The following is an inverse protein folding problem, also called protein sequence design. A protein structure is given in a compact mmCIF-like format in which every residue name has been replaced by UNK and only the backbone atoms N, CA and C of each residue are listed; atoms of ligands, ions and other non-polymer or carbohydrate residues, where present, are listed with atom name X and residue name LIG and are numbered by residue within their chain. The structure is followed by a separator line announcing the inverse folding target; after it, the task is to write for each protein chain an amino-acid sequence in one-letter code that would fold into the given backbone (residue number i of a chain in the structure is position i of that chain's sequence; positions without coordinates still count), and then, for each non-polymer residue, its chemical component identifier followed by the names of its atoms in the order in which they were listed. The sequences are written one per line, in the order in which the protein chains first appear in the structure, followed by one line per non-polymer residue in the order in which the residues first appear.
data_IF_125137990385
#
_entry.id   IF_125137990385
#
_cell.length_a   1.000
_cell.length_b   1.000
_cell.length_c   1.000
_cell.angle_alpha   90.00
_cell.angle_beta   90.00
_cell.angle_gamma   90.00
#
_symmetry.space_group_name_H-M   'P 1'
#
loop_
_entity.id
_entity.type
_entity.pdbx_description
1 polymer ?
#
# COMPACT_ATOMS: atom_id res chain seq x y z
N UNK A 1 3.48 -23.77 9.39
CA UNK A 1 4.12 -23.30 10.51
C UNK A 1 5.32 -23.60 10.93
N UNK A 2 6.21 -23.43 11.23
CA UNK A 2 7.78 -23.94 11.51
C UNK A 2 7.09 -24.46 13.22
N UNK A 3 7.82 -25.70 14.27
CA UNK A 3 7.68 -25.92 15.10
C UNK A 3 7.77 -24.74 16.30
N UNK A 4 9.12 -24.41 16.38
CA UNK A 4 9.72 -23.79 16.70
C UNK A 4 8.83 -22.12 16.81
N UNK A 5 7.93 -21.44 15.83
CA UNK A 5 7.39 -20.46 16.20
C UNK A 5 6.14 -21.29 16.74
N UNK A 6 5.47 -22.16 17.01
CA UNK A 6 4.22 -22.55 17.88
C UNK A 6 4.91 -22.77 19.23
N UNK A 7 5.76 -23.27 19.30
CA UNK A 7 6.27 -23.29 21.00
C UNK A 7 6.64 -21.92 21.61
N UNK A 8 6.93 -20.95 20.81
CA UNK A 8 7.52 -19.46 20.76
C UNK A 8 5.85 -18.56 21.67
N UNK A 9 4.67 -19.71 21.11
CA UNK A 9 3.33 -18.80 21.60
C UNK A 9 3.24 -17.13 21.39
N UNK A 10 2.90 -16.33 21.78
CA UNK A 10 2.44 -15.31 21.29
C UNK A 10 4.04 -13.84 20.99
N UNK A 11 4.93 -15.08 21.91
CA UNK A 11 6.37 -14.17 20.95
C UNK A 11 6.89 -14.47 20.01
N UNK A 12 6.50 -15.63 19.39
CA UNK A 12 6.71 -16.35 17.87
C UNK A 12 7.39 -15.16 16.79
N UNK A 13 6.73 -14.04 16.68
CA UNK A 13 7.32 -12.86 15.53
C UNK A 13 8.31 -11.93 16.32
N UNK A 14 8.61 -11.96 17.65
CA UNK A 14 9.54 -11.08 18.09
C UNK A 14 10.99 -11.15 17.13
N UNK A 15 11.96 -10.32 16.86
CA UNK A 15 13.35 -10.78 16.77
C UNK A 15 13.92 -11.72 17.61
N UNK A 16 14.92 -12.60 16.37
CA UNK A 16 15.46 -14.11 17.29
C UNK A 16 14.28 -14.75 17.31
N UNK A 17 12.85 -15.12 17.26
CA UNK A 17 12.09 -16.29 17.41
C UNK A 17 11.48 -16.31 16.37
N UNK A 18 10.80 -15.36 15.50
CA UNK A 18 10.32 -15.61 13.92
C UNK A 18 10.98 -16.49 13.24
N UNK A 19 10.80 -17.56 12.89
CA UNK A 19 11.26 -18.34 11.57
C UNK A 19 9.96 -18.55 10.50
N UNK A 20 10.87 -17.52 9.53
CA UNK A 20 10.00 -17.51 8.35
C UNK A 20 10.94 -18.55 6.86
N UNK A 21 10.71 -18.11 6.03
CA UNK A 21 11.13 -18.98 4.56
C UNK A 21 11.31 -18.28 3.57
N UNK A 22 11.24 -17.26 3.76
CA UNK A 22 11.33 -15.86 3.06
C UNK A 22 12.20 -15.43 2.63
N UNK A 23 12.97 -14.46 1.96
CA UNK A 23 14.28 -13.80 1.18
C UNK A 23 15.46 -13.44 2.57
N UNK A 24 14.49 -13.34 3.39
CA UNK A 24 14.86 -12.05 4.65
C UNK A 24 14.27 -12.99 6.10
N UNK A 25 15.20 -12.17 7.05
CA UNK A 25 14.86 -12.66 8.39
C UNK A 25 14.78 -11.95 9.49
N UNK A 26 13.90 -11.40 9.95
CA UNK A 26 14.04 -9.93 11.10
C UNK A 26 14.77 -9.99 12.26
N UNK A 27 16.05 -8.85 11.88
CA UNK A 27 16.87 -8.89 13.04
C UNK A 27 16.58 -7.89 14.09
N UNK A 28 15.56 -6.87 13.83
CA UNK A 28 15.23 -5.42 14.95
C UNK A 28 14.22 -5.65 14.78
N UNK A 29 12.93 -4.96 15.75
CA UNK A 29 11.94 -4.34 15.58
C UNK A 29 12.13 -3.31 16.83
N UNK A 30 12.05 -1.86 17.07
CA UNK A 30 11.41 -1.12 17.60
C UNK A 30 10.03 -0.93 17.46
N UNK A 31 9.26 -0.72 18.36
CA UNK A 31 7.38 -0.13 18.34
C UNK A 31 7.59 1.18 17.34
N UNK A 32 6.91 1.56 16.70
CA UNK A 32 6.63 2.18 15.99
C UNK A 32 8.37 3.26 15.57
N UNK A 33 9.08 2.83 15.34
CA UNK A 33 10.47 3.67 14.95
C UNK A 33 10.95 2.81 13.62
N UNK A 34 10.75 1.47 13.50
CA UNK A 34 11.48 0.78 12.54
C UNK A 34 11.48 -0.68 12.69
N UNK A 35 11.79 -1.30 11.80
CA UNK A 35 11.86 -3.33 11.25
C UNK A 35 13.66 -3.35 10.59
N UNK A 36 13.84 -3.94 10.77
CA UNK A 36 15.30 -4.00 10.19
C UNK A 36 15.18 -5.72 9.62
N UNK A 37 15.31 -6.28 8.53
CA UNK A 37 15.41 -7.31 7.92
C UNK A 37 17.04 -7.70 7.74
N UNK A 38 17.29 -9.06 7.34
CA UNK A 38 18.34 -9.33 6.52
C UNK A 38 18.45 -10.42 6.27
N UNK A 39 19.52 -10.68 4.81
CA UNK A 39 19.37 -11.80 4.39
C UNK A 39 19.06 -13.08 4.93
N UNK A 40 18.22 -13.98 4.62
CA UNK A 40 18.21 -15.21 4.84
C UNK A 40 18.75 -16.52 4.48
N UNK A 41 19.96 -16.45 4.34
CA UNK A 41 20.86 -17.71 3.90
C UNK A 41 20.48 -19.26 3.63
N UNK A 42 19.29 -19.03 4.50
CA UNK A 42 18.39 -20.95 4.01
C UNK A 42 17.39 -20.73 3.11
N UNK A 43 17.25 -19.38 2.00
CA UNK A 43 16.23 -18.92 1.00
C UNK A 43 16.71 -19.49 -0.11
N UNK A 44 15.68 -20.39 -0.62
CA UNK A 44 16.23 -21.34 -2.03
C UNK A 44 16.96 -20.40 -3.05
N UNK A 45 16.58 -19.54 -2.93
CA UNK A 45 17.11 -18.33 -4.43
C UNK A 45 18.29 -17.21 -3.45
N UNK A 46 18.63 -17.56 -2.06
CA UNK A 46 19.28 -16.55 -1.44
C UNK A 46 21.04 -16.25 -2.58
N UNK A 47 21.12 -16.69 -3.67
CA UNK A 47 22.36 -16.41 -4.30
C UNK A 47 21.97 -15.23 -5.74
N UNK A 48 20.68 -14.83 -5.65
CA UNK A 48 20.06 -13.58 -6.14
C UNK A 48 19.98 -12.58 -5.10
N UNK A 49 19.87 -12.82 -3.90
CA UNK A 49 19.87 -11.75 -3.03
C UNK A 49 20.42 -10.46 -3.19
N UNK A 50 20.74 -9.48 -3.51
CA UNK A 50 21.58 -8.30 -3.46
C UNK A 50 21.05 -7.32 -2.08
N UNK A 51 20.59 -7.00 -1.54
CA UNK A 51 19.87 -6.29 -0.65
C UNK A 51 19.96 -6.95 0.93
N UNK A 52 21.92 -6.28 1.04
CA UNK A 52 22.14 -7.04 2.64
C UNK A 52 21.35 -6.50 3.64
N UNK A 53 20.59 -5.66 3.88
CA UNK A 53 19.65 -4.78 4.85
C UNK A 53 18.72 -3.99 4.25
N UNK A 54 17.46 -4.03 4.83
CA UNK A 54 16.12 -3.33 4.57
C UNK A 54 15.97 -3.26 6.05
N UNK A 55 15.50 -1.80 6.28
CA UNK A 55 14.83 -0.93 7.05
C UNK A 55 13.84 -0.27 6.81
N UNK A 56 12.60 -1.08 7.11
CA UNK A 56 11.04 -0.12 7.12
C UNK A 56 11.03 0.83 8.19
N UNK A 57 10.56 1.72 8.08
CA UNK A 57 9.99 2.93 8.89
C UNK A 57 8.72 3.22 8.64
N UNK A 58 7.97 2.87 10.05
CA UNK A 58 6.25 3.07 10.33
C UNK A 58 5.80 4.72 10.11
N UNK A 59 6.33 5.57 9.08
CA UNK A 59 5.96 7.34 8.60
C UNK A 59 4.53 7.33 8.45
N UNK A 60 3.63 7.80 8.93
CA UNK A 60 2.00 7.89 8.77
C UNK A 60 1.72 9.02 8.26
N UNK A 61 2.49 10.04 8.27
CA UNK A 61 2.44 11.47 7.97
C UNK A 61 3.37 11.30 6.76
N UNK A 62 2.81 11.09 5.43
CA UNK A 62 3.08 11.19 3.90
C UNK A 62 4.18 12.28 3.86
N UNK A 63 3.67 13.52 4.09
CA UNK A 63 4.88 15.23 3.86
C UNK A 63 5.95 14.95 4.28
N UNK A 64 5.48 14.21 5.63
CA UNK A 64 7.09 13.58 6.73
C UNK A 64 8.18 12.96 5.60
N UNK A 65 7.40 11.69 5.09
CA UNK A 65 7.81 10.77 4.67
C UNK A 65 8.49 11.31 3.08
N UNK A 66 8.27 12.43 2.54
CA UNK A 66 8.70 12.91 1.29
C UNK A 66 9.91 13.74 1.40
N UNK A 67 9.63 14.63 2.68
CA UNK A 67 10.80 15.55 3.34
C UNK A 67 11.99 14.58 4.05
N UNK A 68 12.19 13.37 4.34
CA UNK A 68 12.72 12.84 4.58
C UNK A 68 13.27 11.84 3.51
N UNK A 69 12.91 11.40 2.56
CA UNK A 69 13.19 11.12 1.11
C UNK A 69 13.84 12.23 0.37
N UNK A 70 13.58 12.75 0.29
CA UNK A 70 14.11 14.51 -0.90
C UNK A 70 15.62 14.82 0.55
N UNK A 71 15.98 14.72 1.68
CA UNK A 71 17.05 14.84 2.64
C UNK A 71 17.67 13.67 2.50
N UNK A 72 17.81 12.53 1.89
CA UNK A 72 18.49 10.96 1.35
C UNK A 72 18.16 10.56 2.74
N UNK A 73 17.36 10.20 3.47
CA UNK A 73 16.71 9.37 4.79
C UNK A 73 16.15 8.32 4.39
N UNK A 74 15.92 8.29 3.53
CA UNK A 74 14.82 7.32 2.78
C UNK A 74 15.13 6.93 1.54
N UNK A 75 15.21 5.94 0.75
CA UNK A 75 15.48 5.54 -0.37
C UNK A 75 14.44 5.03 -1.16
N UNK A 76 12.63 5.08 -0.74
CA UNK A 76 11.39 4.54 -1.82
C UNK A 76 10.86 5.14 -0.50
N UNK A 77 9.90 5.72 -0.77
CA UNK A 77 8.66 6.33 -0.23
C UNK A 77 7.14 5.14 -0.87
N UNK A 78 6.18 5.52 0.28
CA UNK A 78 4.87 4.49 -0.54
C UNK A 78 3.88 5.26 -0.86
N UNK A 79 4.04 6.94 -1.01
CA UNK A 79 3.55 7.47 -1.65
C UNK A 79 4.00 9.31 -1.61
N UNK A 80 3.73 9.93 -2.54
CA UNK A 80 3.85 11.33 -2.56
C UNK A 80 2.93 12.28 -2.39
N UNK A 81 2.73 13.51 -1.57
CA UNK A 81 1.54 14.45 -1.32
C UNK A 81 1.03 14.97 -2.72
N UNK A 82 -0.22 15.01 -3.06
CA UNK A 82 -0.76 15.01 -4.25
C UNK A 82 0.08 16.78 -4.85
N UNK A 83 0.16 17.72 -4.26
CA UNK A 83 0.70 18.75 -4.56
C UNK A 83 1.71 18.59 -5.45
N UNK A 84 2.72 17.43 -5.14
CA UNK A 84 4.49 17.34 -5.46
C UNK A 84 4.43 16.22 -6.80
N UNK A 85 2.90 15.48 -7.15
CA UNK A 85 3.31 14.58 -8.04
C UNK A 85 3.53 15.40 -9.51
N UNK A 86 3.04 16.70 -9.57
CA UNK A 86 3.62 17.34 -10.78
C UNK A 86 4.89 17.06 -10.28
N UNK A 87 5.70 18.05 -10.03
CA UNK A 87 6.99 18.33 -9.59
C UNK A 87 7.86 17.24 -9.34
N UNK A 88 7.26 15.97 -9.16
CA UNK A 88 7.97 14.58 -9.02
C UNK A 88 7.97 13.77 -10.13
N UNK A 89 7.06 14.37 -10.99
CA UNK A 89 6.94 13.28 -12.53
C UNK A 89 7.67 14.15 -13.32
N UNK A 90 8.19 15.51 -13.24
CA UNK A 90 8.97 16.17 -13.85
C UNK A 90 10.57 16.24 -13.23
N UNK A 91 10.53 16.43 -12.04
CA UNK A 91 11.81 16.77 -11.55
C UNK A 91 12.59 15.81 -11.01
N UNK A 92 11.88 14.54 -10.63
CA UNK A 92 13.01 13.20 -10.54
C UNK A 92 12.70 12.30 -11.47
N UNK A 93 13.53 13.17 -12.94
CA UNK A 93 13.78 11.85 -13.79
C UNK A 93 14.39 10.65 -13.62
N UNK A 94 14.68 9.93 -12.22
CA UNK A 94 15.17 9.00 -12.39
C UNK A 94 14.45 8.13 -10.94
N UNK A 95 13.14 8.77 -10.17
CA UNK A 95 12.53 7.82 -9.27
C UNK A 95 11.21 7.55 -9.58
N UNK A 96 11.26 6.97 -10.52
CA UNK A 96 9.53 6.31 -11.15
C UNK A 96 8.47 6.40 -10.59
N UNK A 97 7.65 7.22 -10.92
CA UNK A 97 6.33 7.26 -9.80
C UNK A 97 5.88 5.82 -11.04
N UNK A 98 5.65 4.85 -10.02
CA UNK A 98 4.77 3.18 -10.28
C UNK A 98 3.43 3.71 -10.60
N UNK A 99 3.17 3.38 -11.91
CA UNK A 99 1.32 3.50 -12.13
C UNK A 99 0.72 2.75 -12.28
N UNK A 100 -0.34 2.64 -11.77
CA UNK A 100 -1.47 1.79 -11.79
C UNK A 100 -1.43 0.59 -10.57
N UNK A 101 -1.36 0.52 -9.64
CA UNK A 101 -2.24 -0.39 -8.51
C UNK A 101 -3.85 -0.70 -9.01
N UNK A 102 -3.74 -2.69 -8.80
CA UNK A 102 -4.90 -2.98 -8.81
C UNK A 102 -5.62 -2.60 -7.37
N UNK A 103 -6.17 -1.36 -7.28
CA UNK A 103 -6.78 -1.28 -6.11
C UNK A 103 -7.65 -0.04 -6.44
N UNK A 104 -8.74 -0.16 -5.50
CA UNK A 104 -9.77 0.79 -5.35
C UNK A 104 -9.99 1.10 -3.76
N UNK A 105 -10.41 2.91 -3.83
CA UNK A 105 -10.35 3.51 -2.77
C UNK A 105 -12.02 3.84 -2.65
N UNK A 106 -12.79 3.34 -1.70
CA UNK A 106 -14.53 3.26 -1.44
C UNK A 106 -14.81 3.87 -0.27
N UNK A 107 -15.89 4.22 0.17
CA UNK A 107 -16.34 4.45 1.29
C UNK A 107 -17.36 3.42 1.81
N UNK A 108 -17.22 2.25 2.79
CA UNK A 108 -17.82 1.49 3.33
C UNK A 108 -18.87 1.86 4.18
N UNK A 109 -20.09 1.18 4.07
CA UNK A 109 -21.44 1.77 5.13
C UNK A 109 -21.54 0.77 5.74
N UNK A 110 -21.77 0.94 6.99
CA UNK A 110 -22.40 0.02 8.24
C UNK A 110 -23.91 -0.69 7.58
N UNK A 111 -23.98 -2.25 6.99
CA UNK A 111 -25.35 -2.14 6.64
C UNK A 111 -26.00 -2.57 7.70
N UNK A 112 -25.44 -2.81 9.27
CA UNK A 112 -26.30 -3.51 9.97
C UNK A 112 -26.86 -2.22 11.35
N UNK A 113 -26.30 -1.05 10.89
CA UNK A 113 -26.95 -0.09 12.02
C UNK A 113 -26.70 1.19 11.31
N UNK A 114 -27.92 2.08 12.11
CA UNK A 114 -28.07 2.98 11.83
C UNK A 114 -28.80 3.81 10.29
N UNK A 115 -28.88 4.96 9.69
CA UNK A 115 -29.80 4.89 8.53
C UNK A 115 -29.06 4.21 7.22
N UNK A 116 -27.78 3.98 6.92
CA UNK A 116 -26.91 3.17 5.83
C UNK A 116 -27.10 1.90 6.50
N UNK A 117 -27.96 1.56 7.28
CA UNK A 117 -28.73 -0.20 6.96
C UNK A 117 -30.00 0.07 5.75
N UNK A 118 -30.50 1.01 5.60
CA UNK A 118 -31.10 1.29 4.68
C UNK A 118 -30.36 1.24 3.00
N UNK A 119 -30.97 0.68 2.51
CA UNK A 119 -30.24 0.30 1.22
C UNK A 119 -30.81 1.47 0.09
N UNK A 120 -31.98 2.07 0.33
CA UNK A 120 -32.05 3.64 -0.49
C UNK A 120 -31.05 4.79 -0.12
N UNK A 121 -30.50 4.47 1.34
CA UNK A 121 -29.73 5.38 1.59
C UNK A 121 -28.45 5.96 0.97
N UNK A 122 -27.58 4.26 1.51
CA UNK A 122 -26.48 3.87 0.85
C UNK A 122 -26.59 4.38 -0.87
N UNK A 123 -27.89 3.74 -1.53
CA UNK A 123 -27.66 4.26 -3.19
C UNK A 123 -27.76 5.79 -3.25
N UNK A 124 -28.69 6.66 -2.74
CA UNK A 124 -28.59 8.20 -2.87
C UNK A 124 -27.54 8.73 -2.62
N UNK A 125 -26.12 7.94 -1.39
CA UNK A 125 -24.99 8.37 -1.47
C UNK A 125 -24.00 8.10 -2.10
N UNK A 126 -24.08 7.15 -2.63
CA UNK A 126 -23.42 6.53 -3.83
C UNK A 126 -23.50 7.43 -5.17
N UNK A 127 -24.66 7.42 -5.54
CA UNK A 127 -25.11 8.30 -6.46
C UNK A 127 -24.90 9.52 -6.55
N UNK A 128 -24.64 10.28 -5.40
CA UNK A 128 -24.52 11.88 -5.07
C UNK A 128 -22.38 11.92 -5.23
N UNK A 129 -21.82 11.05 -5.11
CA UNK A 129 -20.50 11.20 -5.16
C UNK A 129 -20.08 11.33 -6.73
N UNK A 130 -19.66 12.83 -6.53
CA UNK A 130 -19.22 13.03 -8.31
C UNK A 130 -17.80 12.59 -8.25
N UNK A 131 -17.37 11.35 -8.90
CA UNK A 131 -16.16 10.75 -9.03
C UNK A 131 -15.66 11.15 -9.89
N UNK A 132 -15.86 11.69 -10.99
CA UNK A 132 -14.94 12.84 -11.95
C UNK A 132 -14.43 13.69 -11.28
N UNK A 133 -15.09 15.00 -10.74
CA UNK A 133 -14.61 16.19 -9.75
C UNK A 133 -13.63 15.67 -8.93
N UNK A 134 -13.89 14.52 -8.01
CA UNK A 134 -13.24 13.69 -7.20
C UNK A 134 -11.37 13.35 -7.97
N UNK A 135 -11.52 12.89 -8.80
CA UNK A 135 -10.42 12.33 -9.04
C UNK A 135 -9.76 13.77 -10.05
N UNK A 136 -10.37 14.41 -11.07
CA UNK A 136 -9.58 15.31 -11.74
C UNK A 136 -9.46 16.97 -11.36
N UNK A 137 -10.66 17.12 -10.00
CA UNK A 137 -10.03 18.23 -9.62
C UNK A 137 -9.34 18.22 -8.17
N UNK A 138 -9.81 17.26 -7.37
CA UNK A 138 -9.39 17.15 -6.09
C UNK A 138 -8.60 16.84 -5.92
N UNK A 139 -7.87 15.25 -6.66
CA UNK A 139 -6.82 14.49 -6.24
C UNK A 139 -5.85 14.93 -7.76
N UNK A 140 -6.21 14.91 -8.55
CA UNK A 140 -5.54 15.46 -9.81
C UNK A 140 -4.21 14.31 -9.93
N UNK A 141 -4.36 12.97 -9.66
CA UNK A 141 -2.65 12.66 -9.58
C UNK A 141 -2.57 11.40 -10.78
N UNK A 142 -3.88 11.14 -11.43
CA UNK A 142 -3.47 9.98 -12.67
C UNK A 142 -4.94 8.69 -11.77
N UNK A 143 -5.69 8.81 -10.78
CA UNK A 143 -6.57 8.24 -10.85
C UNK A 143 -7.54 8.18 -11.16
N UNK A 144 -8.80 6.89 -11.82
CA UNK A 144 -9.85 6.97 -12.51
C UNK A 144 -10.62 6.81 -11.34
N UNK A 145 -12.06 7.35 -12.04
CA UNK A 145 -13.55 7.36 -11.69
C UNK A 145 -13.32 5.17 -11.29
N UNK A 146 -13.69 4.97 -10.19
CA UNK A 146 -14.39 3.69 -9.96
C UNK A 146 -15.60 3.67 -10.06
N UNK A 147 -16.13 2.81 -11.12
CA UNK A 147 -17.67 2.17 -10.87
C UNK A 147 -17.97 1.03 -10.48
N UNK A 148 -16.87 0.38 -10.62
CA UNK A 148 -17.19 -1.49 -9.68
C UNK A 148 -16.03 -1.42 -8.84
N UNK A 149 -16.34 -2.51 -7.69
CA UNK A 149 -15.82 -2.69 -6.80
C UNK A 149 -13.94 -3.72 -7.02
N UNK A 150 -14.17 -3.85 -7.94
CA UNK A 150 -13.35 -5.02 -8.93
C UNK A 150 -12.32 -3.95 -9.86
N UNK A 151 -11.13 -3.45 -9.79
CA UNK A 151 -10.64 -2.68 -10.18
C UNK A 151 -10.51 -3.08 -12.53
N UNK A 152 -11.07 -2.20 -12.63
CA UNK A 152 -10.97 -2.58 -14.30
C UNK A 152 -9.54 -3.08 -14.91
N UNK A 153 -8.40 -2.99 -14.05
CA UNK A 153 -7.21 -3.73 -14.71
C UNK A 153 -6.96 -4.92 -13.79
N UNK A 154 -7.82 -5.37 -12.98
CA UNK A 154 -7.77 -6.57 -12.69
C UNK A 154 -7.55 -7.33 -13.85
N UNK A 155 -6.67 -8.42 -13.79
CA UNK A 155 -6.23 -9.38 -14.71
C UNK A 155 -7.57 -10.60 -14.84
N UNK A 156 -8.12 -10.42 -15.87
CA UNK A 156 -9.10 -11.57 -16.09
C UNK A 156 -10.72 -11.07 -16.36
N UNK A 157 -10.78 -9.75 -16.06
CA UNK A 157 -11.96 -8.86 -16.34
C UNK A 157 -11.35 -7.86 -17.07
N UNK A 158 -12.29 -8.49 -17.87
CA UNK A 158 -12.55 -7.01 -19.15
C UNK A 158 -12.94 -6.17 -18.98
N UNK A 159 -13.46 -5.35 -19.22
CA UNK A 159 -14.55 -3.68 -19.07
C UNK A 159 -15.21 -4.32 -20.55
N UNK A 160 -16.38 -5.25 -20.15
CA UNK A 160 -17.79 -5.73 -21.03
C UNK A 160 -18.07 -3.89 -21.35
N UNK A 161 -17.98 -4.09 -22.82
CA UNK A 161 -18.63 -2.32 -23.35
C UNK A 161 -19.70 -2.70 -22.83
N UNK A 162 -20.50 -1.99 -22.32
CA UNK A 162 -22.14 -2.12 -21.36
C UNK A 162 -22.48 -0.92 -22.23
N UNK A 163 -22.76 -0.50 -24.09
CA UNK A 163 -23.43 0.78 -24.29
C UNK A 163 -24.48 0.31 -24.16
N UNK A 164 -25.07 1.52 -23.30
CA UNK A 164 -26.73 1.42 -22.83
C UNK A 164 -26.46 3.16 -23.87
#
# INVERSE_FOLDING_TARGET
MQKANVESGKEWTKPGNLIGNGAYVLKERVVNEKLVVVPNTHYWDNAKTVLQKVTFLPINQESAATKRYLAGDIDITESFPEKYVSEAVEGYSGAGLYAAAARDLYYAFNTQKGPTADQRVRLALSMTIDRRLMTEKVLGTGEKPAWHFTPDVTAGIYAGTFAV
#
